data_IF_869132001970
#
_entry.id   IF_869132001970
#
_cell.length_a   1.000
_cell.length_b   1.000
_cell.length_c   1.000
_cell.angle_alpha   90.00
_cell.angle_beta   90.00
_cell.angle_gamma   90.00
#
_symmetry.space_group_name_H-M   'P 1'
#
loop_
_entity.id
_entity.type
_entity.pdbx_description
1 polymer ?
#
# COMPACT_ATOMS: atom_id res chain seq x y z
N UNK A 1 5.26 25.67 -22.97
CA UNK A 1 5.30 24.52 -22.98
C UNK A 1 5.30 24.06 -21.66
N UNK A 2 4.79 24.19 -20.74
CA UNK A 2 5.41 23.77 -19.24
C UNK A 2 4.82 22.54 -18.85
N UNK A 3 5.58 21.82 -18.70
CA UNK A 3 5.37 20.47 -18.90
C UNK A 3 5.20 20.12 -17.61
N UNK A 4 3.94 20.38 -16.48
CA UNK A 4 3.43 20.22 -15.26
C UNK A 4 3.75 18.56 -15.01
N UNK A 5 4.88 17.95 -14.39
CA UNK A 5 5.03 16.83 -13.66
C UNK A 5 4.37 16.91 -12.69
N UNK A 6 3.12 16.83 -12.88
CA UNK A 6 1.99 16.78 -12.04
C UNK A 6 2.48 15.12 -10.98
N UNK A 7 2.95 15.29 -9.88
CA UNK A 7 3.32 14.60 -9.11
C UNK A 7 2.89 13.27 -8.55
N UNK A 8 2.34 12.38 -9.53
CA UNK A 8 1.42 11.66 -9.49
C UNK A 8 0.88 10.54 -8.00
N UNK A 9 1.65 11.35 -7.08
CA UNK A 9 1.57 11.17 -5.11
C UNK A 9 0.44 11.64 -5.17
N UNK A 10 0.20 13.25 -5.80
CA UNK A 10 -1.06 13.67 -4.79
C UNK A 10 -2.37 13.78 -5.79
N UNK A 11 -2.37 12.63 -6.97
CA UNK A 11 -3.66 12.25 -7.54
C UNK A 11 -4.47 11.69 -6.68
N UNK A 12 -5.85 11.52 -6.10
CA UNK A 12 -6.68 10.96 -5.48
C UNK A 12 -6.77 9.47 -6.09
N UNK A 13 -6.59 8.38 -5.05
CA UNK A 13 -6.67 7.38 -5.55
C UNK A 13 -8.02 6.88 -6.29
N UNK A 14 -8.58 6.23 -6.90
CA UNK A 14 -9.60 5.64 -7.57
C UNK A 14 -10.47 4.73 -6.94
N UNK A 15 -11.67 4.58 -7.24
CA UNK A 15 -12.28 3.08 -6.76
C UNK A 15 -11.64 1.91 -6.88
N UNK A 16 -10.96 1.90 -8.10
CA UNK A 16 -9.78 0.59 -8.93
C UNK A 16 -8.89 0.51 -8.05
N UNK A 17 -8.48 1.94 -7.83
CA UNK A 17 -6.79 1.87 -6.93
C UNK A 17 -7.12 1.21 -6.24
N UNK A 18 -8.11 1.66 -5.11
CA UNK A 18 -8.19 1.23 -3.77
C UNK A 18 -8.85 -0.34 -3.60
N UNK A 19 -9.60 -0.78 -4.24
CA UNK A 19 -9.58 -2.54 -4.71
C UNK A 19 -8.42 -3.24 -4.95
N UNK A 20 -7.32 -2.31 -5.44
CA UNK A 20 -6.17 -3.05 -5.17
C UNK A 20 -5.49 -2.99 -4.23
N UNK A 21 -5.68 -1.60 -3.34
CA UNK A 21 -4.78 -1.81 -2.43
C UNK A 21 -5.59 -3.05 -1.28
N UNK A 22 -6.78 -3.14 -1.29
CA UNK A 22 -7.68 -3.63 -0.19
C UNK A 22 -7.49 -5.23 -0.93
N UNK A 23 -7.47 -5.53 -1.90
CA UNK A 23 -6.85 -7.23 -2.52
C UNK A 23 -5.74 -7.54 -1.67
N UNK A 24 -4.67 -6.57 -1.82
CA UNK A 24 -3.29 -6.22 -0.87
C UNK A 24 -2.93 -6.94 0.10
N UNK A 25 -4.08 -6.20 0.75
CA UNK A 25 -4.26 -5.94 2.04
C UNK A 25 -4.89 -6.87 2.74
N UNK A 26 -5.73 -7.86 2.27
CA UNK A 26 -6.37 -9.35 3.14
C UNK A 26 -5.46 -10.34 2.46
N UNK A 27 -5.23 -10.31 1.21
CA UNK A 27 -3.80 -10.94 1.03
C UNK A 27 -2.85 -11.37 1.70
N UNK A 28 -2.06 -9.95 2.05
CA UNK A 28 -1.02 -10.15 3.39
C UNK A 28 -1.53 -10.07 4.67
N UNK A 29 -2.85 -10.24 5.14
CA UNK A 29 -3.45 -10.42 6.25
C UNK A 29 -3.83 -11.90 6.69
N UNK A 30 -4.52 -12.53 5.11
CA UNK A 30 -4.58 -14.17 5.39
C UNK A 30 -3.13 -15.02 5.35
N UNK A 31 -2.07 -14.11 4.97
CA UNK A 31 -1.21 -14.91 4.76
C UNK A 31 0.00 -14.82 6.07
N UNK A 32 -0.44 -14.10 6.94
CA UNK A 32 0.38 -13.41 8.06
C UNK A 32 -0.01 -13.68 9.40
N UNK A 33 -2.02 -14.21 9.55
CA UNK A 33 -2.80 -14.83 10.36
C UNK A 33 -2.81 -12.77 11.35
N UNK A 34 -3.29 -11.48 10.88
CA UNK A 34 -2.93 -10.84 11.19
C UNK A 34 -4.54 -10.35 11.27
N UNK A 35 -4.83 -10.59 12.81
CA UNK A 35 -6.79 -9.92 13.26
C UNK A 35 -6.64 -8.60 14.03
N UNK A 36 -5.23 -8.42 13.87
CA UNK A 36 -5.50 -6.87 14.89
C UNK A 36 -5.68 -5.60 14.57
N UNK A 37 -6.57 -4.85 14.50
CA UNK A 37 -7.18 -4.15 13.51
C UNK A 37 -6.01 -3.10 13.54
N UNK A 38 -5.17 -2.74 14.08
CA UNK A 38 -4.20 -1.53 14.29
C UNK A 38 -3.22 -1.91 13.54
N UNK A 39 -2.61 -3.12 13.28
CA UNK A 39 -1.42 -3.97 12.61
C UNK A 39 -2.20 -3.43 10.74
N UNK A 40 -3.45 -4.33 10.61
CA UNK A 40 -4.21 -4.09 9.53
C UNK A 40 -4.69 -2.31 9.04
N UNK A 41 -4.70 -1.59 10.16
CA UNK A 41 -4.35 0.04 9.26
C UNK A 41 -3.39 0.49 8.94
N UNK A 42 -2.42 0.17 9.97
CA UNK A 42 -0.99 0.51 9.76
C UNK A 42 -0.52 -0.04 8.23
N UNK A 43 -0.71 -1.30 8.23
CA UNK A 43 -0.47 -1.87 6.52
C UNK A 43 -1.41 -1.31 5.59
N UNK A 44 -2.53 -1.25 5.98
CA UNK A 44 -3.51 -0.44 4.55
C UNK A 44 -2.94 0.96 4.53
N UNK A 45 -2.44 1.47 4.88
CA UNK A 45 -1.65 2.76 5.20
C UNK A 45 -0.25 3.18 4.45
N UNK A 46 0.41 1.79 4.38
CA UNK A 46 2.07 1.48 3.66
C UNK A 46 1.31 0.98 2.56
N UNK A 47 0.45 0.50 2.21
CA UNK A 47 -0.25 -0.22 0.85
C UNK A 47 -0.75 1.08 -0.21
N UNK A 48 -1.39 2.14 0.73
CA UNK A 48 -1.86 2.78 0.26
C UNK A 48 -0.23 3.98 0.03
N UNK A 49 0.22 4.01 0.50
CA UNK A 49 1.89 5.22 0.46
C UNK A 49 2.24 4.90 -0.45
N UNK A 50 2.58 3.13 -0.64
CA UNK A 50 3.37 2.62 -2.01
C UNK A 50 2.83 2.89 -3.49
N UNK A 51 1.48 2.64 -2.91
CA UNK A 51 0.45 3.00 -4.54
C UNK A 51 0.94 4.36 -4.96
N UNK A 52 0.87 5.17 -4.15
CA UNK A 52 0.71 6.88 -4.38
C UNK A 52 2.49 6.81 -4.88
N UNK A 53 3.41 5.92 -4.49
CA UNK A 53 4.60 6.18 -5.29
C UNK A 53 4.72 5.30 -6.58
N UNK A 54 3.93 5.23 -6.58
CA UNK A 54 4.06 4.36 -8.50
C UNK A 54 4.03 3.16 -8.47
N UNK A 55 3.77 2.01 -6.68
CA UNK A 55 3.54 0.64 -7.22
C UNK A 55 2.79 0.39 -7.48
N UNK A 56 2.18 -0.18 -8.41
CA UNK A 56 0.87 -0.53 -8.52
C UNK A 56 0.90 -1.78 -9.02
N UNK A 57 2.36 -2.55 -9.15
CA UNK A 57 1.80 -4.56 -8.82
C UNK A 57 1.38 -4.92 -7.77
N UNK A 58 0.38 -5.86 -7.64
CA UNK A 58 0.11 -6.46 -5.97
C UNK A 58 1.31 -7.71 -5.15
N UNK A 59 2.19 -8.06 -5.95
CA UNK A 59 3.17 -8.80 -5.33
C UNK A 59 4.58 -8.00 -5.15
N UNK A 60 4.59 -6.81 -5.59
CA UNK A 60 5.55 -6.13 -5.15
C UNK A 60 5.15 -5.43 -4.15
N UNK A 61 3.79 -5.16 -4.10
CA UNK A 61 2.97 -3.51 -2.93
C UNK A 61 3.25 -4.90 -1.42
N UNK A 62 2.90 -6.31 -1.83
CA UNK A 62 2.98 -7.58 -0.50
C UNK A 62 4.13 -7.30 -0.08
N UNK A 63 5.24 -7.83 -0.61
CA UNK A 63 6.53 -7.71 -0.97
C UNK A 63 7.29 -6.56 0.26
N UNK A 64 7.13 -5.25 -0.06
CA UNK A 64 7.53 -4.22 0.58
C UNK A 64 6.50 -3.60 1.98
N UNK A 65 5.08 -3.64 1.70
CA UNK A 65 4.37 -3.56 3.00
C UNK A 65 4.55 -4.87 4.18
N UNK A 66 5.12 -5.83 3.30
CA UNK A 66 5.24 -7.13 4.69
C UNK A 66 6.56 -6.93 5.28
N UNK A 67 7.70 -6.15 4.69
CA UNK A 67 9.13 -6.06 4.63
C UNK A 67 9.28 -4.68 5.77
N UNK A 68 8.58 -3.95 5.78
CA UNK A 68 8.41 -2.63 6.09
C UNK A 68 7.33 -2.81 7.85
N UNK A 69 6.91 -3.90 8.22
CA UNK A 69 6.59 -4.65 9.14
C UNK A 69 7.47 -5.28 9.95
N UNK A 70 8.38 -5.63 9.73
CA UNK A 70 9.32 -6.23 10.13
C UNK A 70 10.57 -4.98 10.51
N UNK A 71 10.54 -3.68 10.39
CA UNK A 71 11.45 -3.38 10.46
C UNK A 71 10.73 -2.46 11.83
N UNK A 72 11.19 -2.73 13.25
CA UNK A 72 10.67 -1.79 14.07
C UNK A 72 11.01 -0.66 14.64
N UNK A 73 10.52 0.59 14.42
CA UNK A 73 10.98 2.12 14.79
C UNK A 73 12.47 1.52 15.93
N UNK A 74 13.47 1.87 16.10
CA UNK A 74 14.58 1.32 17.53
C UNK A 74 13.85 2.33 18.60
#
# INVERSE_FOLDING_TARGET
>A
MEEHFGNRRDEPLTSEDLNVCNNVLDDLCAQMDITDNGTVTHLASIIIELYRQGVHEPEQLKLLAGATRDDPDP
#
